data_IF_025469346550
#
_entry.id   IF_025469346550
#
_cell.length_a   1.000
_cell.length_b   1.000
_cell.length_c   1.000
_cell.angle_alpha   90.00
_cell.angle_beta   90.00
_cell.angle_gamma   90.00
#
_symmetry.space_group_name_H-M   'P 1'
#
loop_
_entity.id
_entity.type
_entity.pdbx_description
1 polymer ?
#
# COMPACT_ATOMS: atom_id res chain seq x y z
N UNK A 1 -14.97 6.61 31.68
CA UNK A 1 -15.33 5.70 30.19
C UNK A 1 -14.19 4.40 30.25
N UNK A 2 -14.61 3.67 29.59
CA UNK A 2 -14.12 2.46 29.54
C UNK A 2 -13.65 1.77 28.21
N UNK A 3 -12.55 1.33 27.92
CA UNK A 3 -12.28 1.00 26.20
C UNK A 3 -11.89 -0.16 26.03
N UNK A 4 -13.13 -1.26 25.36
CA UNK A 4 -13.48 -2.52 25.30
C UNK A 4 -13.01 -3.05 24.03
N UNK A 5 -12.56 -4.40 23.92
CA UNK A 5 -12.51 -4.85 22.26
C UNK A 5 -13.75 -5.02 22.16
N UNK A 6 -13.94 -5.55 20.84
CA UNK A 6 -15.33 -5.75 20.20
C UNK A 6 -15.07 -6.44 19.29
N UNK A 7 -15.57 -8.09 19.38
CA UNK A 7 -15.96 -9.08 18.20
C UNK A 7 -16.70 -8.77 17.09
N UNK A 8 -16.15 -8.43 16.07
CA UNK A 8 -16.29 -8.61 14.83
C UNK A 8 -17.52 -8.86 14.14
N UNK A 9 -17.92 -10.32 14.77
CA UNK A 9 -18.77 -11.09 14.44
C UNK A 9 -20.14 -10.76 15.52
N UNK A 10 -19.68 -11.07 16.74
CA UNK A 10 -20.61 -10.99 17.99
C UNK A 10 -21.41 -9.63 18.12
N UNK A 11 -20.61 -8.51 17.72
CA UNK A 11 -21.08 -7.47 18.26
C UNK A 11 -21.49 -6.61 16.92
N UNK A 12 -21.55 -7.11 15.27
CA UNK A 12 -21.96 -6.77 14.60
C UNK A 12 -22.78 -5.65 14.00
N UNK A 13 -23.96 -5.91 15.11
CA UNK A 13 -25.04 -4.99 14.99
C UNK A 13 -24.95 -3.79 15.48
N UNK A 14 -24.34 -3.92 16.84
CA UNK A 14 -23.84 -2.55 16.85
C UNK A 14 -22.91 -1.46 16.65
N UNK A 15 -21.90 -2.65 16.27
CA UNK A 15 -20.78 -2.03 15.13
C UNK A 15 -21.57 -1.18 13.92
N UNK A 16 -22.13 -1.74 13.01
CA UNK A 16 -22.70 -1.36 11.96
C UNK A 16 -23.78 -0.01 12.25
N UNK A 17 -24.66 -0.57 13.33
CA UNK A 17 -25.79 0.79 13.67
C UNK A 17 -25.35 2.17 14.09
N UNK A 18 -23.78 1.94 14.62
CA UNK A 18 -22.49 3.37 15.14
C UNK A 18 -22.11 4.01 14.05
N UNK A 19 -21.73 2.98 13.36
CA UNK A 19 -20.90 3.48 12.23
C UNK A 19 -21.81 4.05 10.87
N UNK A 20 -23.48 3.59 10.72
CA UNK A 20 -24.11 3.85 9.73
C UNK A 20 -24.50 5.73 10.71
N UNK A 21 -24.80 5.26 11.73
CA UNK A 21 -25.31 7.02 12.15
C UNK A 21 -24.24 8.25 11.97
N UNK A 22 -22.55 7.49 12.06
CA UNK A 22 -21.22 8.27 11.49
C UNK A 22 -21.37 8.45 10.77
N UNK A 23 -22.04 7.95 9.48
CA UNK A 23 -21.54 8.47 7.97
C UNK A 23 -20.39 7.48 7.42
N UNK A 24 -19.90 6.77 8.38
CA UNK A 24 -18.28 5.99 8.01
C UNK A 24 -18.56 4.31 7.81
N UNK A 25 -17.97 3.84 7.18
CA UNK A 25 -17.95 2.76 6.82
C UNK A 25 -16.82 1.41 7.58
N UNK A 26 -16.97 0.75 8.28
CA UNK A 26 -16.16 -0.42 8.65
C UNK A 26 -14.66 -0.55 7.64
N UNK A 27 -13.88 -0.26 7.73
CA UNK A 27 -12.36 -0.84 6.58
C UNK A 27 -12.89 -2.07 6.63
N UNK A 28 -12.09 -2.66 5.57
CA UNK A 28 -12.27 -4.19 5.26
C UNK A 28 -11.05 -4.71 5.79
N UNK A 29 -10.13 -3.86 6.27
CA UNK A 29 -8.77 -4.29 6.47
C UNK A 29 -8.35 -4.39 8.32
N UNK A 30 -9.43 -4.20 8.75
CA UNK A 30 -9.64 -3.93 10.23
C UNK A 30 -9.50 -5.66 10.88
N UNK A 31 -8.49 -5.62 11.40
CA UNK A 31 -8.38 -6.88 12.69
C UNK A 31 -8.54 -6.69 13.82
N UNK A 32 -8.49 -5.56 14.27
CA UNK A 32 -9.09 -5.50 15.83
C UNK A 32 -9.95 -3.91 16.08
N UNK A 33 -11.19 -4.33 16.72
CA UNK A 33 -12.12 -3.25 17.01
C UNK A 33 -12.07 -2.90 18.31
N UNK A 34 -12.25 -1.91 18.74
CA UNK A 34 -12.04 -1.45 19.96
C UNK A 34 -13.17 -0.07 20.14
N UNK A 35 -14.26 -0.33 21.09
CA UNK A 35 -15.24 0.58 21.34
C UNK A 35 -15.08 1.06 23.02
N UNK A 36 -15.18 2.38 22.86
CA UNK A 36 -14.75 3.55 24.16
C UNK A 36 -16.74 3.58 25.03
N UNK A 37 -16.18 3.27 26.02
CA UNK A 37 -17.94 3.37 26.53
C UNK A 37 -18.31 4.21 27.80
N UNK A 38 -19.86 4.40 28.35
CA UNK A 38 -19.65 5.17 29.36
C UNK A 38 -21.17 4.09 29.83
N UNK A 39 -20.60 3.16 30.88
CA UNK A 39 -21.55 1.93 31.53
C UNK A 39 -21.97 1.24 29.93
N UNK A 40 -23.31 1.14 29.68
CA UNK A 40 -23.53 0.36 28.34
C UNK A 40 -23.28 0.94 27.34
N UNK A 41 -23.30 2.71 27.23
CA UNK A 41 -23.13 3.02 26.08
C UNK A 41 -22.25 3.11 25.45
N UNK A 42 -22.40 3.17 24.09
CA UNK A 42 -20.88 3.45 23.05
C UNK A 42 -20.90 4.59 22.72
N UNK A 43 -19.68 4.98 22.89
CA UNK A 43 -19.25 6.37 22.50
C UNK A 43 -18.71 6.94 21.47
N UNK A 44 -17.77 5.95 21.28
CA UNK A 44 -16.57 5.60 20.03
C UNK A 44 -16.47 4.51 19.69
N UNK A 45 -15.78 4.28 18.35
CA UNK A 45 -15.16 3.32 17.44
C UNK A 45 -13.79 3.62 17.15
N UNK A 46 -13.15 2.34 16.60
CA UNK A 46 -11.62 2.64 16.84
C UNK A 46 -11.04 1.36 15.94
N UNK A 47 -10.58 0.88 14.95
CA UNK A 47 -9.78 0.04 14.89
C UNK A 47 -8.45 0.04 14.52
N UNK A 48 -7.85 -1.65 14.48
CA UNK A 48 -6.52 -1.12 13.68
C UNK A 48 -6.56 -2.36 12.88
N UNK A 49 -5.20 -2.06 11.54
CA UNK A 49 -5.41 -2.84 10.28
C UNK A 49 -3.52 -2.99 10.03
N UNK A 50 -2.87 -3.96 10.53
CA UNK A 50 -1.23 -3.88 10.25
C UNK A 50 -0.96 -2.77 11.35
N UNK A 51 0.23 -1.73 10.36
CA UNK A 51 0.65 -0.88 11.02
C UNK A 51 -0.53 0.86 11.34
N UNK A 52 -1.68 0.37 11.05
CA UNK A 52 -2.58 1.80 10.78
C UNK A 52 -3.83 1.26 11.83
N UNK A 53 -3.75 2.69 12.34
CA UNK A 53 -5.19 3.09 12.82
C UNK A 53 -6.21 3.48 11.91
N UNK A 54 -7.28 2.88 12.38
CA UNK A 54 -8.52 3.06 10.99
C UNK A 54 -10.07 2.97 11.53
N UNK A 55 -11.24 3.35 10.47
CA UNK A 55 -12.29 3.31 10.70
C UNK A 55 -12.35 4.14 12.23
N UNK A 56 -11.99 5.11 13.11
CA UNK A 56 -12.30 5.91 14.07
C UNK A 56 -13.37 6.74 14.05
N UNK A 57 -14.28 6.99 14.86
CA UNK A 57 -15.44 7.25 15.22
C UNK A 57 -16.02 7.74 16.32
N UNK A 58 -16.44 8.76 16.43
CA UNK A 58 -17.23 9.70 17.94
C UNK A 58 -18.16 10.23 17.91
N UNK A 59 -19.50 9.39 18.57
CA UNK A 59 -20.50 10.33 18.19
C UNK A 59 -20.68 11.65 18.96
N UNK A 60 -21.17 12.53 17.67
CA UNK A 60 -21.29 13.59 17.48
C UNK A 60 -21.86 14.67 18.70
N UNK A 61 -22.44 13.91 19.41
CA UNK A 61 -22.95 14.50 20.67
C UNK A 61 -21.55 14.69 21.58
N UNK A 62 -21.38 13.76 21.67
CA UNK A 62 -19.90 13.39 22.90
C UNK A 62 -18.72 14.24 22.05
N UNK A 63 -18.32 14.83 21.18
CA UNK A 63 -16.74 15.10 20.11
C UNK A 63 -16.77 16.22 21.20
N UNK A 64 -15.31 16.54 21.64
CA UNK A 64 -14.81 17.87 22.64
C UNK A 64 -14.48 17.05 23.54
N UNK A 65 -14.77 16.08 24.36
CA UNK A 65 -15.12 15.35 25.52
C UNK A 65 -13.48 14.49 25.62
N UNK A 66 -12.88 14.31 24.66
CA UNK A 66 -11.46 13.74 25.15
C UNK A 66 -11.73 11.99 24.70
N UNK A 67 -12.82 11.74 24.24
CA UNK A 67 -12.85 10.29 23.73
C UNK A 67 -12.10 10.17 22.75
N UNK A 68 -11.85 11.11 22.01
CA UNK A 68 -10.69 10.17 20.74
C UNK A 68 -9.49 10.09 21.23
N UNK A 69 -9.21 11.16 21.62
CA UNK A 69 -7.59 11.02 22.46
C UNK A 69 -7.49 9.98 23.06
N UNK A 70 -7.94 9.26 24.04
CA UNK A 70 -8.00 8.06 24.58
C UNK A 70 -8.41 7.14 24.09
N UNK A 71 -9.38 6.58 22.99
CA UNK A 71 -8.94 6.09 22.30
C UNK A 71 -7.93 5.82 21.06
N UNK A 72 -7.27 6.68 20.63
CA UNK A 72 -6.39 6.72 19.98
C UNK A 72 -5.36 6.29 20.24
N UNK A 73 -5.11 6.45 21.86
CA UNK A 73 -3.44 6.30 22.53
C UNK A 73 -4.27 4.71 22.81
N UNK A 74 -5.20 4.10 23.18
CA UNK A 74 -5.42 3.24 23.49
C UNK A 74 -4.90 1.79 22.45
N UNK A 75 -5.44 2.46 20.80
CA UNK A 75 -5.09 1.62 19.78
C UNK A 75 -3.82 2.04 19.55
N UNK A 76 -2.98 3.14 19.49
CA UNK A 76 -1.53 3.04 19.63
C UNK A 76 -0.81 2.09 19.88
N UNK A 77 -1.21 1.95 21.43
CA UNK A 77 -0.22 1.31 22.28
C UNK A 77 -0.55 -0.35 22.27
N UNK A 78 -2.01 -0.43 21.73
CA UNK A 78 -2.06 -1.70 21.33
C UNK A 78 -0.99 -1.99 20.06
N UNK A 79 -0.83 -1.37 19.10
CA UNK A 79 -0.15 -1.67 18.49
C UNK A 79 1.60 -1.72 18.72
N UNK A 80 1.84 -0.87 19.42
CA UNK A 80 3.18 -0.72 19.99
C UNK A 80 3.75 -1.74 20.76
N UNK A 81 2.54 -2.35 21.48
CA UNK A 81 2.59 -4.04 22.23
C UNK A 81 2.74 -5.19 21.14
N UNK A 82 2.11 -4.99 19.61
CA UNK A 82 2.03 -5.92 19.26
C UNK A 82 3.93 -6.36 18.00
N UNK A 83 4.59 -5.43 18.55
CA UNK A 83 5.96 -4.83 17.75
C UNK A 83 5.58 -3.67 16.58
N UNK A 84 4.82 -2.89 16.54
CA UNK A 84 4.81 -2.12 15.20
C UNK A 84 5.40 -1.06 15.66
N UNK A 85 6.78 -0.86 14.95
CA UNK A 85 7.92 0.49 15.09
C UNK A 85 7.22 1.94 14.67
N UNK A 86 6.10 2.16 13.87
CA UNK A 86 5.69 3.31 13.35
C UNK A 86 4.23 3.01 12.89
N UNK A 87 3.35 4.00 13.87
CA UNK A 87 1.92 3.95 13.12
C UNK A 87 1.10 4.96 12.59
N UNK A 88 0.36 4.45 11.47
CA UNK A 88 -0.13 5.51 10.74
C UNK A 88 -1.54 5.61 10.66
N UNK A 89 -1.93 7.15 10.49
CA UNK A 89 -3.07 7.34 10.47
C UNK A 89 -3.57 8.16 8.82
N UNK A 90 -5.25 7.40 8.39
CA UNK A 90 -5.14 8.47 7.01
C UNK A 90 -6.67 9.07 7.82
N UNK A 91 -6.66 10.24 7.56
CA UNK A 91 -8.06 10.97 7.85
C UNK A 91 -8.05 12.48 7.09
N UNK A 92 -9.38 12.95 7.28
CA UNK A 92 -9.75 13.87 6.28
C UNK A 92 -9.09 15.19 6.54
N UNK A 93 -8.55 15.31 5.90
CA UNK A 93 -7.45 17.25 5.71
C UNK A 93 -7.69 18.04 7.15
N UNK A 94 -9.08 18.31 7.29
CA UNK A 94 -9.76 19.01 8.68
C UNK A 94 -9.23 18.38 9.77
N UNK A 95 -9.06 17.07 10.15
CA UNK A 95 -8.92 16.27 11.20
C UNK A 95 -7.63 16.25 11.81
N UNK A 96 -6.22 16.90 10.59
CA UNK A 96 -4.81 16.14 10.58
C UNK A 96 -4.33 17.12 11.52
N UNK A 97 -4.56 18.48 12.53
CA UNK A 97 -4.12 19.17 13.43
C UNK A 97 -5.01 18.27 14.24
N UNK A 98 -5.88 17.79 14.88
CA UNK A 98 -5.87 16.98 16.30
C UNK A 98 -5.21 15.72 16.12
N UNK A 99 -4.73 15.16 14.67
CA UNK A 99 -3.97 14.49 14.92
C UNK A 99 -2.22 14.51 15.78
N UNK A 100 -1.88 16.08 14.72
CA UNK A 100 -0.77 15.95 15.42
C UNK A 100 -0.69 16.80 16.60
N UNK A 101 -1.78 17.37 17.54
CA UNK A 101 -1.96 17.06 19.28
C UNK A 101 -1.35 16.40 19.72
N UNK A 102 -1.80 14.88 18.61
CA UNK A 102 -1.30 13.80 19.80
C UNK A 102 0.11 12.99 19.00
N UNK A 103 1.29 13.64 18.77
CA UNK A 103 2.06 13.33 18.31
C UNK A 103 2.20 12.32 17.06
N UNK A 104 1.31 13.01 16.14
CA UNK A 104 1.31 11.64 14.84
C UNK A 104 1.72 13.58 13.84
N UNK A 105 3.19 13.21 12.88
CA UNK A 105 3.03 14.16 12.01
C UNK A 105 2.72 13.34 10.44
N UNK A 106 2.27 14.69 9.76
CA UNK A 106 1.88 14.65 8.30
C UNK A 106 2.80 14.33 7.52
N UNK A 107 2.86 13.64 6.97
CA UNK A 107 3.12 13.23 5.70
C UNK A 107 3.07 13.94 4.19
N UNK A 108 1.75 13.84 4.07
CA UNK A 108 1.80 14.09 2.81
C UNK A 108 -0.07 14.39 2.90
N UNK A 109 -0.55 15.18 2.02
CA UNK A 109 -1.90 15.64 2.04
C UNK A 109 -2.56 15.87 0.57
N UNK A 110 -3.87 15.60 0.56
CA UNK A 110 -4.53 15.89 -0.46
C UNK A 110 -6.01 16.65 -0.52
N UNK A 111 -6.49 17.07 -1.18
CA UNK A 111 -7.71 17.87 -1.10
C UNK A 111 -9.30 16.51 -0.29
N UNK A 112 -8.65 15.24 -0.28
CA UNK A 112 -9.33 14.39 0.56
C UNK A 112 -9.02 13.67 1.55
N UNK A 113 -7.73 13.46 1.49
CA UNK A 113 -7.33 12.86 2.77
C UNK A 113 -6.02 13.37 2.93
N UNK A 114 -5.40 13.53 4.76
CA UNK A 114 -4.09 13.45 5.23
C UNK A 114 -3.47 12.28 6.01
N UNK A 115 -2.33 11.71 5.33
CA UNK A 115 -1.83 10.65 5.89
C UNK A 115 -0.65 11.16 6.93
N UNK A 116 -0.60 10.77 8.26
CA UNK A 116 0.14 10.72 9.66
C UNK A 116 0.97 10.15 9.64
N UNK A 117 2.53 9.75 10.80
CA UNK A 117 3.40 8.73 11.25
C UNK A 117 2.94 9.37 12.32
N UNK A 118 3.49 8.09 13.38
CA UNK A 118 3.86 8.54 15.12
C UNK A 118 5.50 9.00 15.32
N UNK A 119 5.75 8.95 14.45
CA UNK A 119 7.05 9.24 14.22
C UNK A 119 7.74 10.59 13.17
N UNK A 120 8.55 11.19 13.89
CA UNK A 120 9.30 12.50 13.28
C UNK A 120 10.62 12.70 12.57
N UNK A 121 11.21 10.82 12.16
CA UNK A 121 11.95 10.71 11.89
C UNK A 121 12.04 9.60 10.93
N UNK A 122 11.16 8.43 11.16
CA UNK A 122 10.81 7.07 10.29
C UNK A 122 11.02 7.42 8.87
N UNK A 123 10.11 8.44 8.41
CA UNK A 123 9.93 8.88 6.89
C UNK A 123 11.22 9.63 6.34
N UNK A 124 11.88 10.43 7.44
CA UNK A 124 13.00 11.14 6.84
C UNK A 124 14.35 10.03 6.90
N UNK A 125 14.41 8.89 7.62
CA UNK A 125 15.19 8.04 7.91
C UNK A 125 15.14 6.98 6.59
N UNK A 126 13.80 6.63 6.10
CA UNK A 126 13.74 5.84 4.88
C UNK A 126 14.34 6.67 3.49
N UNK A 127 13.28 7.70 3.77
CA UNK A 127 14.36 8.95 2.30
C UNK A 127 15.55 8.81 2.19
N UNK A 128 16.27 9.04 3.04
CA UNK A 128 17.93 8.94 3.50
C UNK A 128 18.71 7.86 2.73
N UNK A 129 17.56 6.40 3.06
CA UNK A 129 18.31 5.73 2.85
C UNK A 129 17.95 5.09 1.40
N UNK A 130 17.35 5.89 0.76
CA UNK A 130 17.28 5.65 -1.12
C UNK A 130 18.11 5.82 -1.77
N UNK A 131 18.90 4.93 -2.53
CA UNK A 131 20.08 5.16 -3.64
C UNK A 131 19.07 6.40 -4.46
N UNK A 132 20.29 6.99 -5.32
CA UNK A 132 20.14 7.73 -6.24
C UNK A 132 19.43 7.05 -7.67
N UNK A 133 18.80 7.42 -8.35
CA UNK A 133 18.12 7.39 -9.71
C UNK A 133 17.47 8.08 -9.99
N UNK A 134 17.38 8.14 -11.53
CA UNK A 134 16.89 9.15 -12.44
C UNK A 134 15.36 8.27 -12.91
N UNK A 135 15.17 7.18 -12.73
CA UNK A 135 13.71 6.08 -13.15
C UNK A 135 13.77 5.28 -12.18
N UNK A 136 12.53 5.16 -12.25
CA UNK A 136 11.64 4.21 -10.58
C UNK A 136 10.39 3.87 -11.54
N UNK A 137 9.87 2.12 -11.42
CA UNK A 137 9.39 1.18 -10.89
C UNK A 137 9.14 1.20 -9.70
N UNK A 138 7.49 0.99 -9.64
CA UNK A 138 7.14 0.21 -8.58
C UNK A 138 6.18 -1.65 -9.02
N UNK A 139 6.38 -2.46 -8.11
CA UNK A 139 5.61 -3.30 -8.78
C UNK A 139 5.04 -4.22 -7.53
N UNK A 140 4.14 -5.35 -7.80
CA UNK A 140 3.90 -6.08 -6.84
C UNK A 140 4.74 -7.61 -6.78
N UNK A 141 4.94 -7.93 -8.26
CA UNK A 141 5.87 -8.88 -8.62
C UNK A 141 5.38 -10.40 -7.74
N UNK A 142 3.89 -10.65 -8.12
CA UNK A 142 3.23 -11.75 -7.49
C UNK A 142 3.00 -12.96 -8.39
N UNK A 143 3.90 -13.79 -8.56
CA UNK A 143 5.33 -13.97 -8.49
C UNK A 143 5.85 -12.99 -9.49
N UNK A 144 7.42 -12.70 -10.03
CA UNK A 144 7.84 -11.94 -10.54
C UNK A 144 7.82 -12.86 -12.49
N UNK A 145 7.40 -12.07 -13.23
CA UNK A 145 7.52 -12.80 -14.57
C UNK A 145 8.16 -12.55 -15.53
N UNK A 146 8.52 -12.57 -16.49
CA UNK A 146 8.69 -12.06 -17.86
C UNK A 146 8.57 -10.99 -18.42
N UNK A 147 6.91 -10.76 -17.97
CA UNK A 147 6.47 -9.42 -18.43
C UNK A 147 6.74 -8.62 -16.93
N UNK A 148 7.22 -8.57 -16.32
CA UNK A 148 7.66 -7.76 -15.23
C UNK A 148 9.44 -7.22 -15.80
N UNK A 149 10.11 -8.52 -16.18
CA UNK A 149 11.45 -8.48 -16.44
C UNK A 149 11.28 -7.07 -17.19
N UNK A 150 10.46 -7.75 -18.62
CA UNK A 150 10.78 -6.75 -19.71
C UNK A 150 10.45 -5.22 -19.22
N UNK A 151 9.49 -5.37 -18.40
CA UNK A 151 9.42 -3.71 -17.90
C UNK A 151 10.59 -3.00 -17.43
N UNK A 152 11.65 -3.93 -16.50
CA UNK A 152 12.50 -3.34 -16.33
C UNK A 152 13.53 -2.92 -17.05
N UNK A 153 13.85 -4.15 -18.14
CA UNK A 153 14.84 -3.26 -18.94
C UNK A 153 14.50 -2.34 -20.05
N UNK A 154 13.19 -2.61 -20.26
CA UNK A 154 12.33 -1.02 -21.09
C UNK A 154 13.17 0.10 -20.33
N UNK A 155 12.89 0.21 -18.94
CA UNK A 155 12.94 1.41 -18.26
C UNK A 155 14.45 1.57 -17.67
N UNK A 156 14.92 0.22 -17.68
CA UNK A 156 16.52 0.37 -17.31
C UNK A 156 17.63 1.01 -18.96
N UNK A 157 16.84 0.39 -20.01
CA UNK A 157 18.06 0.89 -20.81
C UNK A 157 17.42 2.66 -21.37
N UNK A 158 16.94 2.97 -20.45
CA UNK A 158 15.84 4.92 -20.65
C UNK A 158 16.49 5.57 -19.76
N UNK A 159 17.09 5.18 -18.82
CA UNK A 159 17.52 5.87 -17.46
C UNK A 159 19.42 5.31 -16.87
N UNK A 160 19.84 6.23 -16.33
CA UNK A 160 20.97 6.37 -16.02
C UNK A 160 21.39 5.07 -15.21
N UNK A 161 20.30 5.21 -13.95
CA UNK A 161 20.05 4.58 -13.09
C UNK A 161 18.31 4.45 -12.49
N UNK A 162 18.40 3.04 -12.15
CA UNK A 162 16.85 2.68 -12.15
C UNK A 162 16.36 1.80 -10.86
N UNK A 163 15.26 2.83 -9.83
CA UNK A 163 15.35 2.12 -8.50
C UNK A 163 13.83 1.81 -8.99
N UNK A 164 13.46 -0.03 -8.86
CA UNK A 164 12.36 -0.92 -8.87
C UNK A 164 11.83 -1.05 -7.08
N UNK A 165 11.14 -0.54 -6.85
CA UNK A 165 10.64 -0.96 -5.87
C UNK A 165 9.50 -2.05 -5.68
N UNK A 166 9.79 -3.19 -4.77
CA UNK A 166 8.84 -4.29 -4.53
C UNK A 166 8.17 -4.34 -3.38
N UNK A 167 6.72 -4.37 -3.74
CA UNK A 167 5.99 -4.21 -2.13
C UNK A 167 6.11 -4.87 -1.49
N UNK A 168 6.28 -4.00 -0.11
CA UNK A 168 6.32 -5.40 1.28
C UNK A 168 4.89 -5.99 1.82
N UNK A 169 3.68 -5.81 1.38
CA UNK A 169 3.08 -6.26 1.86
C UNK A 169 2.52 -7.70 1.81
N UNK A 170 2.61 -8.44 2.77
CA UNK A 170 1.68 -9.78 2.55
C UNK A 170 0.34 -9.96 2.01
N UNK A 171 -0.15 -9.24 1.38
CA UNK A 171 -1.49 -9.59 0.81
C UNK A 171 -1.42 -10.73 -0.61
N UNK A 172 -0.84 -10.61 -0.39
CA UNK A 172 0.01 -11.44 -2.07
C UNK A 172 0.37 -13.16 -1.95
N UNK A 173 0.11 -13.88 -2.54
CA UNK A 173 0.49 -15.27 -2.64
C UNK A 173 1.60 -15.68 -2.53
N UNK A 174 2.79 -14.74 -3.24
CA UNK A 174 3.99 -15.14 -2.40
C UNK A 174 4.75 -13.77 -0.96
N UNK A 175 5.24 -14.34 -0.32
CA UNK A 175 5.70 -13.47 0.65
C UNK A 175 6.35 -12.15 0.25
N UNK A 176 6.45 -11.30 1.06
CA UNK A 176 7.12 -9.97 0.29
C UNK A 176 8.83 -10.40 0.37
N UNK A 177 9.38 -10.66 1.41
CA UNK A 177 10.65 -11.29 0.97
C UNK A 177 11.00 -11.93 -0.15
N UNK A 178 10.61 -12.60 -0.20
CA UNK A 178 10.72 -13.77 -1.43
C UNK A 178 10.38 -13.00 -2.70
N UNK A 179 9.48 -11.86 -2.93
CA UNK A 179 9.15 -11.75 -3.74
C UNK A 179 10.82 -10.54 -4.23
N UNK A 180 10.68 -9.93 -3.51
CA UNK A 180 11.93 -9.09 -3.41
C UNK A 180 13.58 -9.89 -3.73
N UNK A 181 13.29 -10.85 -3.43
CA UNK A 181 14.82 -11.81 -3.74
C UNK A 181 14.96 -11.96 -5.08
N UNK A 182 13.27 -13.05 -5.84
CA UNK A 182 13.38 -13.30 -6.77
C UNK A 182 13.05 -12.27 -7.87
N UNK A 183 12.84 -10.74 -7.82
CA UNK A 183 13.41 -9.93 -8.71
C UNK A 183 14.63 -9.41 -8.60
N UNK A 184 15.39 -9.26 -7.43
CA UNK A 184 16.72 -8.89 -7.47
C UNK A 184 17.91 -10.27 -7.88
N UNK A 185 17.36 -11.56 -8.44
CA UNK A 185 17.92 -12.12 -9.01
C UNK A 185 17.64 -12.60 -10.14
N UNK A 186 16.23 -12.48 -10.85
CA UNK A 186 16.30 -12.11 -12.07
C UNK A 186 16.33 -10.77 -12.56
N UNK A 187 16.83 -9.79 -11.63
CA UNK A 187 17.43 -8.42 -12.64
C UNK A 187 18.96 -8.51 -12.21
N UNK A 188 19.36 -9.74 -11.62
CA UNK A 188 21.31 -9.44 -11.51
C UNK A 188 22.16 -9.40 -12.44
N UNK A 189 21.96 -8.86 -13.54
CA UNK A 189 22.37 -8.82 -14.80
C UNK A 189 22.49 -7.52 -15.53
N UNK A 190 21.26 -6.56 -14.69
CA UNK A 190 21.43 -5.13 -14.82
C UNK A 190 21.84 -4.45 -14.07
N UNK A 191 22.71 -3.91 -14.66
CA UNK A 191 24.05 -3.34 -13.51
C UNK A 191 23.95 -1.98 -12.93
N UNK A 192 22.70 -1.78 -14.08
CA UNK A 192 22.05 -0.02 -13.27
C UNK A 192 20.77 -0.36 -12.87
N UNK A 193 20.52 -1.28 -12.33
CA UNK A 193 19.20 -1.48 -11.76
C UNK A 193 19.08 -1.67 -10.13
N UNK A 194 18.28 -0.78 -9.21
CA UNK A 194 18.44 -0.74 -7.68
C UNK A 194 17.23 -2.09 -7.78
N UNK A 195 17.16 -3.07 -6.86
CA UNK A 195 15.99 -3.61 -6.33
C UNK A 195 15.67 -3.32 -4.85
N UNK A 196 14.25 -2.72 -4.30
CA UNK A 196 14.79 -1.91 -2.88
C UNK A 196 13.10 -2.47 -2.53
N UNK A 197 13.37 -2.87 -1.03
CA UNK A 197 11.84 -3.24 -0.47
C UNK A 197 10.90 -1.81 -0.73
N UNK A 198 9.63 -1.43 -1.20
CA UNK A 198 9.15 -0.45 -0.93
C UNK A 198 8.60 0.01 0.52
N UNK A 199 8.49 -0.51 1.24
CA UNK A 199 8.66 -0.27 2.85
C UNK A 199 6.98 -0.06 3.06
N UNK A 200 6.69 0.90 4.27
CA UNK A 200 5.58 1.12 5.10
C UNK A 200 5.14 2.39 3.87
N UNK A 201 5.90 3.07 2.66
CA UNK A 201 5.43 4.07 2.06
C UNK A 201 5.45 4.03 1.26
N UNK A 202 5.13 2.87 -0.27
CA UNK A 202 4.45 3.02 -1.30
C UNK A 202 3.84 1.50 -1.23
N UNK A 203 2.59 2.23 -1.62
CA UNK A 203 1.56 1.05 -1.68
C UNK A 203 1.39 -0.05 -0.79
N UNK A 204 1.35 0.45 0.23
CA UNK A 204 1.47 -0.18 1.61
C UNK A 204 0.00 -0.43 2.14
N UNK A 205 -0.22 -1.41 3.13
CA UNK A 205 -1.13 -0.75 4.16
C UNK A 205 -1.36 -0.07 5.39
N UNK A 206 -0.62 1.14 4.90
CA UNK A 206 -0.75 2.37 5.63
C UNK A 206 -1.45 3.47 4.52
N UNK A 207 -0.76 3.49 3.43
CA UNK A 207 -0.99 4.53 2.04
C UNK A 207 -1.63 4.20 0.94
N UNK A 208 -2.16 3.07 0.77
CA UNK A 208 -3.01 2.46 -0.03
C UNK A 208 -3.55 1.25 0.43
N UNK A 209 -4.48 0.71 1.04
CA UNK A 209 -4.83 -1.00 1.58
C UNK A 209 -6.15 -1.47 0.39
N UNK A 210 -6.99 -0.39 0.37
CA UNK A 210 -7.70 -0.71 -0.90
C UNK A 210 -7.27 -1.11 -2.18
N UNK A 211 -5.83 -0.81 -2.45
CA UNK A 211 -5.29 -1.49 -3.68
C UNK A 211 -5.33 -2.73 -3.93
N UNK A 212 -5.16 -4.14 -2.74
CA UNK A 212 -4.95 -5.28 -3.03
C UNK A 212 -6.72 -5.80 -3.18
N UNK A 213 -7.80 -5.06 -2.81
CA UNK A 213 -9.14 -5.48 -2.78
C UNK A 213 -9.70 -5.34 -4.52
N UNK A 214 -8.90 -5.07 -5.29
CA UNK A 214 -9.28 -4.16 -6.78
C UNK A 214 -10.59 -4.29 -6.88
N UNK A 215 -11.09 -3.34 -6.13
CA UNK A 215 -12.31 -2.74 -6.21
C UNK A 215 -11.98 -1.01 -6.21
N UNK A 216 -12.77 -0.74 -7.75
CA UNK A 216 -12.84 0.95 -7.53
C UNK A 216 -13.76 1.87 -6.76
N UNK A 217 -13.38 2.36 -5.72
CA UNK A 217 -14.02 3.03 -4.88
C UNK A 217 -13.43 4.70 -4.82
N UNK A 218 -14.80 5.60 -4.18
CA UNK A 218 -13.89 6.74 -4.09
C UNK A 218 -12.94 6.93 -3.16
N UNK A 219 -12.57 6.14 -1.81
CA UNK A 219 -12.03 5.63 -0.99
C UNK A 219 -10.82 5.33 -1.71
N UNK A 220 -10.80 4.48 -2.33
CA UNK A 220 -9.39 3.96 -3.04
C UNK A 220 -8.90 4.62 -3.73
N UNK A 221 -9.51 5.67 -4.76
CA UNK A 221 -8.86 6.81 -5.53
C UNK A 221 -8.34 7.71 -4.64
N UNK A 222 -9.59 7.97 -3.25
CA UNK A 222 -8.40 8.99 -2.40
C UNK A 222 -6.94 8.36 -1.89
N UNK A 223 -6.66 7.28 -1.86
CA UNK A 223 -5.60 6.48 -1.26
C UNK A 223 -4.70 6.17 -2.22
N UNK A 224 -5.28 6.38 -3.81
CA UNK A 224 -4.37 6.41 -4.70
C UNK A 224 -3.68 7.58 -5.36
N UNK A 225 -4.55 8.79 -4.96
CA UNK A 225 -4.14 9.72 -5.03
C UNK A 225 -2.61 10.47 -3.73
N UNK A 226 -3.38 9.90 -2.39
CA UNK A 226 -2.50 9.86 -1.49
C UNK A 226 -1.18 9.15 -1.82
N UNK A 227 -1.32 8.13 -2.15
CA UNK A 227 0.25 7.53 -2.14
C UNK A 227 0.91 8.41 -3.68
N UNK A 228 0.24 8.59 -4.63
CA UNK A 228 0.89 9.27 -5.48
C UNK A 228 1.56 10.34 -5.63
N UNK A 229 0.42 11.05 -4.36
CA UNK A 229 1.29 13.13 -4.04
C UNK A 229 2.68 12.68 -3.10
N UNK A 230 2.56 11.54 -1.90
CA UNK A 230 3.09 10.53 -1.45
C UNK A 230 4.59 10.42 -2.32
N UNK A 231 4.97 9.57 -3.63
CA UNK A 231 5.84 9.49 -3.87
C UNK A 231 6.20 10.40 -4.74
N UNK A 232 5.50 11.33 -5.35
CA UNK A 232 5.64 12.37 -6.16
C UNK A 232 6.98 13.39 -5.24
N UNK A 233 6.28 13.85 -4.40
CA UNK A 233 6.61 15.48 -3.04
C UNK A 233 7.86 14.68 -2.34
N UNK A 234 8.15 13.55 -1.88
CA UNK A 234 8.92 13.30 -1.31
C UNK A 234 9.53 11.98 -1.73
N UNK A 235 9.11 11.24 -2.30
CA UNK A 235 10.37 10.23 -2.70
C UNK A 235 11.14 10.36 -3.84
N UNK A 236 10.44 10.59 -5.21
CA UNK A 236 11.24 10.89 -6.22
C UNK A 236 11.89 12.22 -5.81
N UNK A 237 11.57 13.33 -5.34
CA UNK A 237 13.32 14.49 -4.94
C UNK A 237 14.05 13.89 -4.33
N UNK A 238 14.03 12.92 -3.47
CA UNK A 238 14.81 12.01 -2.51
C UNK A 238 15.36 11.40 -3.17
N UNK A 239 15.21 10.66 -4.38
CA UNK A 239 16.04 9.84 -4.89
C UNK A 239 16.52 10.35 -6.30
N UNK A 240 16.10 11.75 -6.74
CA UNK A 240 15.90 12.38 -7.76
C UNK A 240 15.63 11.74 -9.54
N UNK A 241 14.60 11.21 -9.20
CA UNK A 241 13.53 10.07 -9.65
C UNK A 241 12.99 11.65 -10.83
N UNK A 242 12.98 11.50 -12.26
CA UNK A 242 12.62 12.56 -12.99
C UNK A 242 11.30 11.36 -14.29
N UNK A 243 11.47 10.11 -14.24
CA UNK A 243 10.55 9.01 -14.87
C UNK A 243 10.25 7.77 -13.99
N UNK A 244 8.62 8.07 -14.40
CA UNK A 244 7.97 6.49 -13.77
C UNK A 244 7.59 5.99 -14.42
N UNK A 245 8.20 4.27 -14.56
CA UNK A 245 7.38 3.75 -15.83
C UNK A 245 6.39 2.37 -15.04
N UNK A 246 5.44 2.48 -15.76
CA UNK A 246 4.59 1.50 -15.47
C UNK A 246 4.09 0.77 -16.92
N UNK A 247 3.46 -0.61 -16.32
CA UNK A 247 3.06 -1.73 -17.16
C UNK A 247 1.67 -1.12 -17.97
N UNK A 248 1.56 -0.92 -19.17
CA UNK A 248 0.04 -1.24 -18.95
C UNK A 248 -0.64 -1.90 -18.78
N UNK A 249 -2.17 -1.45 -18.02
CA UNK A 249 -3.25 -2.28 -17.16
C UNK A 249 -4.37 -2.20 -17.74
N UNK A 250 -4.80 -3.10 -18.77
CA UNK A 250 -5.92 -3.45 -19.60
C UNK A 250 -6.91 -4.26 -18.76
N UNK A 251 -6.22 -4.98 -18.06
CA UNK A 251 -7.44 -5.93 -17.39
C UNK A 251 -7.72 -5.88 -15.64
N UNK A 252 -6.86 -5.02 -14.92
CA UNK A 252 -7.50 -4.96 -13.29
C UNK A 252 -7.57 -3.22 -13.56
N UNK A 253 -9.13 -3.00 -13.22
CA UNK A 253 -9.77 -1.74 -13.06
C UNK A 253 -9.22 -0.77 -12.01
N UNK A 254 -8.54 -1.43 -10.79
CA UNK A 254 -7.84 -0.68 -9.52
C UNK A 254 -6.51 -0.18 -10.12
N UNK A 255 -5.52 -1.11 -11.15
CA UNK A 255 -4.28 -0.76 -11.08
C UNK A 255 -4.27 0.43 -12.40
N UNK A 256 -5.65 -0.15 -13.34
CA UNK A 256 -5.65 1.41 -14.50
C UNK A 256 -5.82 2.64 -14.06
N UNK A 257 -6.89 2.41 -13.37
CA UNK A 257 -6.93 3.53 -12.05
C UNK A 257 -5.83 4.71 -11.66
N UNK A 258 -5.04 3.29 -11.09
CA UNK A 258 -4.21 4.12 -10.16
C UNK A 258 -2.60 4.65 -11.25
N UNK A 259 -2.67 4.13 -12.55
CA UNK A 259 -2.22 4.66 -13.60
C UNK A 259 -2.49 6.02 -13.88
N UNK A 260 -3.68 6.11 -13.97
CA UNK A 260 -4.62 7.25 -14.63
C UNK A 260 -3.67 8.44 -13.44
N UNK A 261 -4.06 7.88 -12.15
CA UNK A 261 -3.61 8.50 -11.06
C UNK A 261 -2.24 9.47 -11.31
N UNK A 262 -1.40 8.35 -11.46
CA UNK A 262 0.19 8.79 -11.26
C UNK A 262 0.05 9.78 -13.06
N UNK A 263 -0.25 9.22 -13.75
CA UNK A 263 -0.45 9.85 -15.23
C UNK A 263 -0.82 11.69 -15.07
N UNK A 264 -2.13 11.69 -14.09
CA UNK A 264 -2.48 13.21 -13.34
C UNK A 264 -0.66 13.61 -12.06
N UNK A 265 -0.92 13.27 -11.36
CA UNK A 265 -0.23 13.70 -10.32
C UNK A 265 1.10 14.17 -10.58
N UNK A 266 2.01 12.97 -10.85
CA UNK A 266 3.51 13.26 -10.90
C UNK A 266 3.53 14.36 -12.14
N UNK A 267 3.33 14.67 -12.97
CA UNK A 267 3.53 15.25 -14.08
C UNK A 267 3.78 16.71 -13.36
N UNK A 268 2.61 17.30 -12.10
CA UNK A 268 2.47 18.25 -11.67
C UNK A 268 3.61 18.72 -10.71
N UNK A 269 4.29 17.41 -10.32
CA UNK A 269 5.81 17.37 -9.78
C UNK A 269 6.71 17.27 -10.21
N UNK A 270 6.86 17.91 -11.29
CA UNK A 270 8.35 17.45 -12.35
C UNK A 270 8.73 15.69 -12.62
N UNK A 271 8.25 14.75 -12.66
CA UNK A 271 7.93 13.54 -12.72
C UNK A 271 7.44 13.20 -13.86
N UNK A 272 7.49 12.60 -15.23
CA UNK A 272 7.15 11.98 -15.80
C UNK A 272 6.84 10.76 -15.88
N UNK A 273 5.20 10.78 -16.48
CA UNK A 273 5.02 8.90 -16.50
C UNK A 273 5.04 8.26 -18.08
N UNK A 274 6.24 7.45 -18.06
CA UNK A 274 6.04 6.35 -18.98
C UNK A 274 5.25 5.34 -19.03
N UNK A 275 4.47 4.85 -19.85
CA UNK A 275 3.56 3.47 -19.92
C UNK A 275 4.42 2.66 -21.32
N UNK A 276 4.53 1.49 -20.49
CA UNK A 276 4.98 0.10 -21.30
C UNK A 276 4.77 -0.63 -21.68
N UNK A 277 4.11 -0.98 -22.91
CA UNK A 277 3.31 -1.99 -23.51
C UNK A 277 3.59 -3.35 -23.04
N UNK A 278 2.59 -4.36 -22.99
CA UNK A 278 3.00 -5.46 -21.93
C UNK A 278 3.59 -6.42 -23.06
N UNK A 279 4.31 -7.08 -22.69
CA UNK A 279 4.92 -7.95 -23.10
C UNK A 279 3.95 -9.41 -23.50
N UNK A 280 3.93 -9.94 -24.77
CA UNK A 280 3.20 -10.95 -25.20
C UNK A 280 3.74 -12.10 -25.54
N UNK A 281 3.14 -13.29 -25.55
CA UNK A 281 3.68 -14.67 -25.68
C UNK A 281 2.46 -15.13 -26.99
N UNK A 282 2.56 -14.94 -28.22
CA UNK A 282 1.65 -15.26 -29.19
C UNK A 282 0.77 -13.30 -29.54
N UNK A 283 -0.50 -14.03 -29.06
CA UNK A 283 -1.49 -12.53 -29.06
C UNK A 283 -1.84 -12.76 -27.12
N UNK A 284 -1.27 -13.48 -26.42
CA UNK A 284 -1.30 -13.21 -25.02
C UNK A 284 -0.66 -12.71 -23.92
N UNK A 285 -1.24 -11.60 -23.74
CA UNK A 285 -0.09 -10.76 -22.60
C UNK A 285 0.58 -11.75 -21.28
N UNK A 286 1.46 -11.55 -21.00
CA UNK A 286 2.25 -12.45 -19.85
C UNK A 286 1.31 -11.49 -18.74
N UNK A 287 1.18 -11.96 -17.36
CA UNK A 287 0.45 -11.98 -16.77
C UNK A 287 0.57 -12.83 -15.10
N UNK A 288 0.85 -11.76 -13.99
CA UNK A 288 1.19 -12.76 -13.40
C UNK A 288 -0.07 -13.82 -12.66
N UNK A 289 -1.41 -13.11 -12.83
CA UNK A 289 -2.69 -13.78 -12.53
C UNK A 289 -2.86 -15.08 -13.44
N UNK A 290 -2.14 -15.22 -14.30
CA UNK A 290 -2.19 -16.60 -15.34
C UNK A 290 -1.16 -16.95 -15.17
N UNK A 291 -0.33 -16.87 -14.64
CA UNK A 291 0.74 -17.74 -13.66
C UNK A 291 0.43 -18.29 -12.81
N UNK A 292 -0.15 -17.46 -11.31
CA UNK A 292 -0.81 -18.20 -10.09
C UNK A 292 -1.99 -19.46 -11.07
N UNK A 293 -3.08 -18.93 -11.30
CA UNK A 293 -3.86 -19.75 -12.17
C UNK A 293 -2.82 -21.41 -12.99
N UNK A 294 -2.08 -21.13 -13.43
CA UNK A 294 -1.30 -22.27 -14.04
C UNK A 294 -0.74 -22.82 -12.59
N UNK A 295 -0.26 -22.64 -11.77
CA UNK A 295 0.25 -22.56 -10.33
C UNK A 295 -0.61 -23.86 -9.44
N UNK A 296 -1.62 -22.65 -9.72
CA UNK A 296 -2.53 -24.08 -9.03
C UNK A 296 -2.82 -25.55 -9.79
N UNK A 297 -2.71 -25.48 -10.75
CA UNK A 297 -3.19 -26.68 -11.54
C UNK A 297 -1.78 -27.54 -11.55
N UNK A 298 -0.50 -27.10 -11.37
CA UNK A 298 0.66 -27.77 -11.32
C UNK A 298 1.33 -27.85 -12.77
N UNK A 299 0.53 -26.75 -13.36
CA UNK A 299 0.89 -26.91 -15.18
C UNK A 299 2.36 -25.84 -14.94
N UNK A 300 3.58 -26.79 -14.60
CA UNK A 300 4.72 -26.11 -14.66
C UNK A 300 5.21 -25.89 -16.59
N UNK A 301 5.17 -26.56 -17.10
CA UNK A 301 5.59 -26.50 -18.50
C UNK A 301 5.06 -25.04 -19.21
N UNK A 302 4.13 -24.75 -19.02
CA UNK A 302 3.50 -23.66 -19.57
C UNK A 302 3.71 -22.51 -18.35
N UNK A 303 3.72 -22.51 -17.03
CA UNK A 303 5.01 -21.63 -16.65
C UNK A 303 6.11 -21.26 -17.18
N UNK A 304 6.36 -21.75 -17.63
CA UNK A 304 8.50 -21.69 -18.14
C UNK A 304 8.42 -20.59 -18.60
N UNK A 305 7.39 -20.55 -20.22
CA UNK A 305 7.95 -19.47 -20.88
C UNK A 305 7.23 -18.14 -20.21
N UNK A 306 6.86 -18.60 -19.51
CA UNK A 306 6.00 -16.85 -18.43
C UNK A 306 6.77 -16.36 -17.30
N UNK A 307 8.06 -17.79 -17.19
CA UNK A 307 9.16 -16.29 -15.53
C UNK A 307 10.46 -16.94 -16.02
N UNK A 308 11.20 -16.19 -15.11
CA UNK A 308 12.27 -16.54 -15.56
C UNK A 308 12.70 -18.13 -14.67
N UNK A 309 14.23 -18.39 -14.91
CA UNK A 309 14.29 -19.59 -14.11
C UNK A 309 14.10 -19.96 -12.90
N UNK A 310 14.23 -18.85 -12.15
CA UNK A 310 14.42 -18.31 -10.64
C UNK A 310 13.01 -18.63 -10.24
N UNK A 311 12.36 -18.16 -10.71
CA UNK A 311 10.77 -17.97 -10.07
C UNK A 311 10.08 -19.49 -10.47
N UNK A 312 10.63 -19.87 -11.78
CA UNK A 312 10.06 -21.72 -12.21
C UNK A 312 10.39 -21.92 -11.22
N UNK A 313 11.76 -21.98 -10.68
CA UNK A 313 12.25 -23.00 -9.41
C UNK A 313 11.91 -22.98 -8.43
N UNK A 314 11.82 -21.74 -7.97
CA UNK A 314 10.54 -21.47 -6.57
C UNK A 314 9.20 -21.94 -6.81
N UNK A 315 8.46 -21.87 -7.81
CA UNK A 315 7.27 -22.36 -7.94
C UNK A 315 7.22 -23.89 -7.68
N UNK A 316 8.13 -24.35 -8.30
CA UNK A 316 8.07 -26.47 -8.43
C UNK A 316 8.69 -26.58 -6.76
N UNK A 317 8.88 -25.93 -5.97
CA UNK A 317 9.63 -26.27 -4.87
C UNK A 317 8.16 -25.72 -3.82
N UNK A 318 7.46 -25.22 -4.05
CA UNK A 318 6.20 -24.72 -3.29
C UNK A 318 4.51 -24.68 -4.39
N UNK A 319 3.92 -25.62 -3.45
CA UNK A 319 2.42 -25.24 -3.74
C UNK A 319 1.97 -23.97 -3.34
N UNK A 320 0.93 -23.71 -4.37
CA UNK A 320 0.08 -22.88 -4.43
C UNK A 320 -1.13 -22.79 -3.13
#
# INVERSE_FOLDING_TARGET
>A
MEIRSLSLKHDREMIDAFYARAGIRLDRCVTKLFGAFEGEKLLALGGVAGSAIRSLAVDEQRQGEGILPALVTHLYQTLKVSGVKNVFVVTKPQYAELFSSLCFYELTRTNDAALLESSNRAFLTYLKSLPKADGAIVMNADPFTLGHRYLVETAAAQCERLNVFVLSVDAAHVRADVRLQLVREGCRDLANVNVLAGGDYIISGATFPDYFFKDKTEAALAFARLDATLFAAHIAPACGILTRFVGEEPLDPMTAAYNETLCTILPEHGVAVRVVPRKTIGESPISASRVRALWKEARYDEIAPLVPETTLAYIREHAL
#
